data_IF_291698112639
#
_entry.id   IF_291698112639
#
_cell.length_a   1.000
_cell.length_b   1.000
_cell.length_c   1.000
_cell.angle_alpha   90.00
_cell.angle_beta   90.00
_cell.angle_gamma   90.00
#
_symmetry.space_group_name_H-M   'P 1'
#
loop_
_entity.id
_entity.type
_entity.pdbx_description
1 polymer ?
#
# COMPACT_ATOMS: atom_id res chain seq x y z
N UNK A 1 -22.09 1.37 6.26
CA UNK A 1 -20.76 1.91 6.89
C UNK A 1 -19.95 1.51 6.60
N UNK A 2 -19.36 0.00 7.36
CA UNK A 2 -18.30 -1.04 6.81
C UNK A 2 -17.38 -0.92 5.68
N UNK A 3 -18.27 -0.89 4.22
CA UNK A 3 -17.03 -0.47 3.21
C UNK A 3 -16.31 0.74 3.08
N UNK A 4 -17.54 2.04 3.29
CA UNK A 4 -17.00 2.99 3.86
C UNK A 4 -15.94 3.30 4.13
N UNK A 5 -15.93 3.19 5.71
CA UNK A 5 -14.75 2.96 6.35
C UNK A 5 -13.42 2.01 5.92
N UNK A 6 -13.80 1.11 5.46
CA UNK A 6 -12.82 0.44 4.59
C UNK A 6 -12.07 1.26 3.67
N UNK A 7 -13.04 1.93 2.93
CA UNK A 7 -12.28 2.94 1.96
C UNK A 7 -11.44 3.89 2.34
N UNK A 8 -12.04 4.21 3.24
CA UNK A 8 -11.18 5.48 4.63
C UNK A 8 -9.68 4.94 4.68
N UNK A 9 -9.26 3.94 5.53
CA UNK A 9 -8.44 3.17 5.82
C UNK A 9 -7.82 2.71 4.73
N UNK A 10 -7.91 2.81 3.39
CA UNK A 10 -7.38 2.40 2.06
C UNK A 10 -6.75 3.34 1.98
N UNK A 11 -7.74 4.65 1.21
CA UNK A 11 -6.71 5.80 1.08
C UNK A 11 -5.79 6.10 2.00
N UNK A 12 -6.26 6.18 3.20
CA UNK A 12 -5.06 6.63 4.71
C UNK A 12 -3.47 5.71 4.23
N UNK A 13 -3.62 4.37 4.26
CA UNK A 13 -2.55 3.69 3.79
C UNK A 13 -1.80 4.33 2.54
N UNK A 14 -2.92 4.19 1.44
CA UNK A 14 -2.40 4.65 0.47
C UNK A 14 -1.25 6.07 0.41
N UNK A 15 -1.76 7.03 0.61
CA UNK A 15 -1.25 8.50 1.22
C UNK A 15 0.08 8.18 2.03
N UNK A 16 -0.44 7.20 3.14
CA UNK A 16 1.06 7.27 3.96
C UNK A 16 2.23 6.35 2.81
N UNK A 17 2.23 5.20 2.17
CA UNK A 17 2.98 4.66 1.42
C UNK A 17 3.42 5.84 0.28
N UNK A 18 2.54 6.45 -0.42
CA UNK A 18 3.00 7.58 -1.54
C UNK A 18 3.87 8.65 -0.65
N UNK A 19 3.65 9.07 0.34
CA UNK A 19 4.33 10.00 0.88
C UNK A 19 6.12 9.50 1.00
N UNK A 20 5.91 8.53 1.96
CA UNK A 20 6.98 7.53 2.10
C UNK A 20 8.07 7.27 1.09
N UNK A 21 7.16 6.85 -0.12
CA UNK A 21 7.91 6.84 -1.21
C UNK A 21 8.77 7.56 -2.12
N UNK A 22 8.27 9.16 -1.62
CA UNK A 22 8.73 10.45 -2.10
C UNK A 22 9.53 10.79 -1.39
N UNK A 23 9.38 10.30 -0.02
CA UNK A 23 10.56 10.96 1.06
C UNK A 23 11.70 9.49 0.49
N UNK A 24 11.50 8.62 0.47
CA UNK A 24 13.18 7.94 0.46
C UNK A 24 13.80 8.55 -1.04
N UNK A 25 12.48 8.79 -2.63
CA UNK A 25 13.14 9.58 -3.64
C UNK A 25 13.91 10.71 -3.46
N UNK A 26 13.55 11.56 -2.74
CA UNK A 26 14.35 12.39 -2.48
C UNK A 26 15.60 12.14 -1.98
N UNK A 27 15.33 11.23 -0.62
CA UNK A 27 16.54 11.55 0.43
C UNK A 27 17.40 10.35 -0.36
N UNK A 28 17.56 9.83 -1.62
CA UNK A 28 18.19 9.07 -2.67
C UNK A 28 18.67 10.34 -3.57
N UNK A 29 18.27 11.86 -3.48
CA UNK A 29 18.59 12.44 -4.67
C UNK A 29 18.18 12.27 -6.25
N UNK A 30 17.26 11.21 -6.10
CA UNK A 30 16.98 10.53 -7.73
C UNK A 30 15.82 11.68 -8.06
N UNK A 31 15.89 12.40 -9.59
CA UNK A 31 14.93 12.74 -10.32
C UNK A 31 14.04 11.42 -10.91
N UNK A 32 12.39 11.80 -10.24
CA UNK A 32 11.32 11.00 -10.44
C UNK A 32 9.93 11.76 -11.25
N UNK A 33 9.68 11.15 -12.29
CA UNK A 33 8.32 11.53 -12.13
C UNK A 33 7.18 11.18 -11.92
N UNK A 34 6.05 12.16 -11.26
CA UNK A 34 5.81 11.51 -10.48
C UNK A 34 4.42 10.85 -10.77
N UNK A 35 4.07 10.41 -12.24
CA UNK A 35 3.64 9.47 -12.54
C UNK A 35 4.11 8.32 -12.11
N UNK A 36 4.92 8.41 -12.32
CA UNK A 36 5.72 6.51 -11.95
C UNK A 36 5.47 6.47 -10.81
N UNK A 37 6.00 7.34 -10.15
CA UNK A 37 5.96 7.24 -8.18
C UNK A 37 4.26 6.08 -7.73
N UNK A 38 3.13 7.37 -8.56
CA UNK A 38 2.10 7.11 -8.41
C UNK A 38 1.93 5.43 -8.70
N UNK A 39 1.99 5.47 -9.83
CA UNK A 39 2.25 3.88 -10.30
C UNK A 39 2.75 3.06 -9.67
N UNK A 40 3.95 3.07 -8.94
CA UNK A 40 4.57 2.09 -8.03
C UNK A 40 3.70 2.17 -6.78
N UNK A 41 3.19 3.09 -6.20
CA UNK A 41 2.96 3.02 -4.88
C UNK A 41 1.41 2.67 -4.98
N UNK A 42 0.66 2.50 -6.34
CA UNK A 42 -0.14 1.51 -6.63
C UNK A 42 0.04 0.43 -6.52
N UNK A 43 1.21 -0.14 -7.47
CA UNK A 43 1.05 -1.54 -7.68
C UNK A 43 1.57 -2.18 -6.39
N UNK A 44 2.44 -1.12 -5.10
CA UNK A 44 3.10 -1.41 -3.63
C UNK A 44 1.94 -1.95 -2.53
N UNK A 45 0.62 -0.98 -3.19
CA UNK A 45 -0.55 -1.12 -2.14
C UNK A 45 -0.83 -2.41 -2.69
N UNK A 46 -1.12 -2.75 -3.67
CA UNK A 46 -2.29 -3.85 -4.38
C UNK A 46 -1.91 -5.33 -3.99
N UNK A 47 -0.26 -4.93 -4.35
CA UNK A 47 0.16 -6.37 -3.84
C UNK A 47 0.49 -6.63 -2.36
N UNK A 48 0.58 -5.32 -1.51
CA UNK A 48 0.72 -5.47 0.05
C UNK A 48 -0.81 -5.77 0.15
N UNK A 49 -2.09 -5.90 -0.45
CA UNK A 49 -3.26 -5.82 0.34
C UNK A 49 -3.62 -7.51 -0.06
N UNK A 50 -3.10 -8.28 -1.37
CA UNK A 50 -3.36 -9.07 -1.92
C UNK A 50 -2.28 -10.35 -1.07
N UNK A 51 -0.94 -9.72 -0.83
CA UNK A 51 -0.34 -10.53 0.54
C UNK A 51 -0.66 -10.35 1.99
N UNK A 52 -1.12 -9.49 2.40
CA UNK A 52 -1.83 -9.62 3.68
C UNK A 52 -2.90 -10.31 3.68
N UNK A 53 -3.87 -10.53 2.92
CA UNK A 53 -4.85 -11.47 2.64
C UNK A 53 -4.52 -12.67 2.44
N UNK A 54 -3.42 -13.13 1.55
CA UNK A 54 -3.10 -14.61 1.72
C UNK A 54 -2.37 -14.60 3.63
N UNK A 55 -1.89 -14.41 3.87
CA UNK A 55 -1.09 -14.11 5.36
C UNK A 55 -2.49 -14.37 6.67
N UNK A 56 -3.62 -13.71 6.07
CA UNK A 56 -4.95 -13.59 7.11
C UNK A 56 -5.61 -15.16 6.71
N UNK A 57 -5.58 -15.66 5.73
CA UNK A 57 -6.05 -17.09 5.29
C UNK A 57 -5.30 -17.88 6.03
N UNK A 58 -4.42 -18.17 5.53
CA UNK A 58 -3.31 -19.13 6.28
C UNK A 58 -3.20 -19.13 7.50
N UNK A 59 -3.18 -17.66 8.57
CA UNK A 59 -3.50 -18.18 10.16
C UNK A 59 -5.29 -18.39 10.30
N UNK A 60 -5.99 -18.64 9.75
CA UNK A 60 -6.80 -19.15 9.77
C UNK A 60 -7.06 -20.96 9.59
N UNK A 61 -6.33 -21.12 8.64
CA UNK A 61 -6.24 -22.73 8.67
C UNK A 61 -5.16 -23.48 9.49
N UNK A 62 -4.58 -22.47 9.95
CA UNK A 62 -3.58 -23.04 11.06
C UNK A 62 -3.91 -23.00 12.59
N UNK A 63 -5.07 -22.25 12.83
CA UNK A 63 -5.71 -22.67 14.29
C UNK A 63 -6.88 -23.64 14.05
N UNK A 64 -7.09 -24.15 12.80
CA UNK A 64 -8.83 -25.34 13.40
C UNK A 64 -8.00 -26.18 13.36
#
# INVERSE_FOLDING_TARGET
>A
MKDTFKYYIDAIVYVAIFGLTIKILEGFKIDFNYIYVIILTLIIFVVGKIILRKYMLNRQETHK
#
